data_IF_991383687199
#
_entry.id   IF_991383687199
#
_cell.length_a   1.000
_cell.length_b   1.000
_cell.length_c   1.000
_cell.angle_alpha   90.00
_cell.angle_beta   90.00
_cell.angle_gamma   90.00
#
_symmetry.space_group_name_H-M   'P 1'
#
loop_
_entity.id
_entity.type
_entity.pdbx_description
1 polymer ?
#
# COMPACT_ATOMS: atom_id res chain seq x y z
N UNK A 1 -17.03 -54.21 -5.54
CA UNK A 1 -15.67 -53.93 -6.20
C UNK A 1 -15.68 -52.42 -7.23
N UNK A 2 -17.19 -52.26 -7.78
CA UNK A 2 -16.86 -51.01 -8.93
C UNK A 2 -17.32 -49.80 -7.69
N UNK A 3 -18.30 -49.35 -6.99
CA UNK A 3 -17.97 -48.47 -5.94
C UNK A 3 -16.98 -47.90 -5.44
N UNK A 4 -15.72 -48.60 -4.70
CA UNK A 4 -14.18 -47.96 -4.10
C UNK A 4 -13.48 -47.12 -5.74
N UNK A 5 -13.85 -47.83 -7.21
CA UNK A 5 -12.95 -47.21 -8.14
C UNK A 5 -13.75 -46.20 -8.45
N UNK A 6 -15.27 -45.43 -8.15
CA UNK A 6 -15.82 -44.08 -8.40
C UNK A 6 -15.77 -43.49 -7.63
N UNK A 7 -15.77 -43.55 -6.18
CA UNK A 7 -15.12 -42.96 -5.46
C UNK A 7 -13.88 -41.98 -4.98
N UNK A 8 -12.27 -42.83 -5.53
CA UNK A 8 -11.07 -42.51 -5.62
C UNK A 8 -11.37 -41.65 -7.07
N UNK A 9 -12.06 -42.14 -7.95
CA UNK A 9 -11.68 -41.06 -9.16
C UNK A 9 -12.40 -40.41 -9.13
N UNK A 10 -13.60 -39.62 -8.40
CA UNK A 10 -13.89 -38.60 -7.77
C UNK A 10 -13.28 -37.55 -6.81
N UNK A 11 -12.33 -38.17 -6.11
CA UNK A 11 -12.02 -37.41 -5.36
C UNK A 11 -10.27 -36.90 -5.62
N UNK A 12 -9.79 -37.77 -6.99
CA UNK A 12 -8.87 -37.43 -7.86
C UNK A 12 -9.04 -36.31 -8.92
N UNK A 13 -10.25 -36.20 -9.41
CA UNK A 13 -11.01 -35.52 -9.98
C UNK A 13 -11.36 -33.52 -9.39
N UNK A 14 -11.92 -34.13 -8.53
CA UNK A 14 -11.63 -33.06 -7.04
C UNK A 14 -10.37 -32.42 -6.97
N UNK A 15 -9.50 -32.70 -6.23
CA UNK A 15 -7.95 -32.43 -6.09
C UNK A 15 -7.47 -32.06 -7.33
N UNK A 16 -7.49 -32.39 -8.92
CA UNK A 16 -6.95 -31.89 -9.72
C UNK A 16 -7.77 -30.73 -10.02
N UNK A 17 -8.84 -30.15 -9.82
CA UNK A 17 -9.66 -29.15 -9.52
C UNK A 17 -9.42 -28.00 -8.63
N UNK A 18 -9.08 -28.28 -7.90
CA UNK A 18 -8.95 -27.67 -6.82
C UNK A 18 -6.96 -26.75 -6.96
N UNK A 19 -6.43 -27.88 -7.33
CA UNK A 19 -4.89 -27.56 -8.34
C UNK A 19 -4.81 -26.75 -9.35
N UNK A 20 -5.93 -26.66 -10.10
CA UNK A 20 -5.68 -25.91 -11.26
C UNK A 20 -6.31 -24.51 -10.90
N UNK A 21 -7.18 -24.12 -9.93
CA UNK A 21 -7.65 -23.03 -9.73
C UNK A 21 -6.52 -22.32 -8.72
N UNK A 22 -5.92 -23.01 -7.67
CA UNK A 22 -4.58 -22.74 -7.30
C UNK A 22 -3.78 -22.51 -8.08
N UNK A 23 -3.22 -22.59 -9.07
CA UNK A 23 -1.91 -22.38 -10.23
C UNK A 23 -2.95 -21.07 -10.31
N UNK A 24 -3.93 -21.14 -10.84
CA UNK A 24 -4.32 -19.59 -11.52
C UNK A 24 -4.26 -18.17 -10.84
N UNK A 25 -5.07 -18.73 -9.82
CA UNK A 25 -4.76 -17.96 -8.69
C UNK A 25 -3.10 -17.53 -8.41
N UNK A 26 -2.01 -18.43 -8.29
CA UNK A 26 -0.67 -17.92 -7.95
C UNK A 26 -0.37 -16.77 -9.18
N UNK A 27 -0.58 -17.34 -10.22
CA UNK A 27 -0.08 -16.85 -11.44
C UNK A 27 -1.28 -15.28 -11.82
N UNK A 28 -2.31 -14.92 -11.31
CA UNK A 28 -2.30 -14.02 -11.75
C UNK A 28 -2.23 -12.88 -10.39
N UNK A 29 -2.41 -13.12 -9.09
CA UNK A 29 -1.15 -12.80 -8.12
C UNK A 29 0.35 -11.88 -8.63
N UNK A 30 0.66 -13.22 -9.14
CA UNK A 30 2.58 -12.63 -9.89
C UNK A 30 2.66 -12.09 -10.65
N UNK A 31 1.73 -12.00 -11.85
CA UNK A 31 1.24 -10.80 -12.66
C UNK A 31 0.96 -9.72 -11.81
N UNK A 32 -0.38 -9.66 -11.23
CA UNK A 32 -0.23 -8.56 -10.44
C UNK A 32 0.79 -7.84 -9.67
N UNK A 33 1.34 -8.25 -8.53
CA UNK A 33 3.11 -7.93 -8.63
C UNK A 33 3.46 -7.26 -9.60
N UNK A 34 3.92 -7.66 -10.41
CA UNK A 34 4.64 -7.65 -11.61
C UNK A 34 4.42 -5.49 -12.20
N UNK A 35 2.91 -5.87 -12.81
CA UNK A 35 2.12 -4.82 -12.98
C UNK A 35 2.20 -3.60 -11.97
N UNK A 36 2.00 -4.22 -10.36
CA UNK A 36 1.54 -2.49 -9.85
C UNK A 36 3.25 -2.49 -9.55
N UNK A 37 4.54 -2.79 -9.85
CA UNK A 37 5.77 -1.91 -9.60
C UNK A 37 5.82 -1.47 -10.88
N UNK A 38 5.29 -1.86 -12.27
CA UNK A 38 5.43 -0.91 -13.82
C UNK A 38 4.73 0.22 -13.04
N UNK A 39 3.45 0.58 -12.68
CA UNK A 39 2.62 1.59 -12.08
C UNK A 39 3.30 2.69 -10.69
N UNK A 40 3.65 1.76 -9.73
CA UNK A 40 4.13 2.58 -8.96
C UNK A 40 5.57 3.38 -9.79
N UNK A 41 6.39 3.13 -10.25
CA UNK A 41 7.04 3.80 -11.01
C UNK A 41 6.49 4.82 -12.14
N UNK A 42 5.77 5.15 -12.44
CA UNK A 42 4.83 6.05 -12.74
C UNK A 42 4.19 7.08 -11.76
N UNK A 43 3.94 6.57 -10.81
CA UNK A 43 3.48 7.51 -9.67
C UNK A 43 4.31 8.96 -9.69
N UNK A 44 5.70 8.74 -10.05
CA UNK A 44 6.46 10.03 -9.86
C UNK A 44 6.31 11.51 -10.52
N UNK A 45 5.39 10.76 -11.86
CA UNK A 45 5.01 11.91 -12.73
C UNK A 45 2.86 12.14 -12.04
N UNK A 46 3.14 12.30 -10.99
CA UNK A 46 2.23 12.86 -10.49
C UNK A 46 2.10 13.84 -9.04
N UNK A 47 1.47 14.60 -9.22
CA UNK A 47 0.83 14.82 -8.06
C UNK A 47 -0.39 14.86 -7.21
N UNK A 48 -0.88 15.03 -5.78
CA UNK A 48 -1.61 14.73 -5.31
C UNK A 48 -2.10 15.57 -3.94
N UNK A 49 -3.06 15.25 -3.72
CA UNK A 49 -3.73 16.05 -2.07
C UNK A 49 -3.47 14.35 -1.18
N UNK A 50 -2.83 14.31 -0.25
CA UNK A 50 -3.43 13.35 0.84
C UNK A 50 -3.84 13.92 1.70
N UNK A 51 -5.18 13.22 2.23
CA UNK A 51 -5.89 13.73 3.72
C UNK A 51 -5.81 12.81 4.70
N UNK A 52 -5.02 12.57 6.01
CA UNK A 52 -4.79 11.39 6.93
C UNK A 52 -5.70 12.04 8.04
N UNK A 53 -6.39 10.81 8.68
CA UNK A 53 -7.27 11.05 9.72
C UNK A 53 -6.77 10.06 10.78
N UNK A 54 -6.72 10.32 11.86
CA UNK A 54 -6.08 9.06 13.15
C UNK A 54 -7.04 9.81 13.97
N UNK A 55 -7.69 8.55 14.28
CA UNK A 55 -8.76 8.05 15.62
C UNK A 55 -7.89 7.39 16.92
N UNK A 56 -7.56 7.83 18.06
CA UNK A 56 -7.81 7.26 19.26
C UNK A 56 -8.91 6.71 19.75
N UNK A 57 -8.59 5.41 20.19
CA UNK A 57 -10.00 4.54 20.41
C UNK A 57 -9.95 4.47 22.39
N UNK A 58 -10.91 4.25 22.94
CA UNK A 58 -11.19 3.83 24.33
C UNK A 58 -11.14 2.97 24.46
N UNK A 59 -11.09 2.16 25.63
CA UNK A 59 -11.24 0.76 25.68
C UNK A 59 -12.46 -0.07 25.62
N UNK A 60 -13.37 0.34 24.92
CA UNK A 60 -14.97 -0.03 24.97
C UNK A 60 -14.84 0.27 23.18
N UNK A 61 -13.56 0.73 22.26
CA UNK A 61 -13.72 1.50 21.18
C UNK A 61 -14.46 2.31 20.74
N UNK A 62 -14.74 3.39 21.50
CA UNK A 62 -15.31 4.47 20.96
C UNK A 62 -13.81 5.12 20.65
N UNK A 63 -14.71 6.35 20.11
CA UNK A 63 -13.34 7.69 19.13
C UNK A 63 -12.91 8.37 20.36
N UNK A 64 -11.97 8.55 20.94
CA UNK A 64 -11.30 9.73 22.09
C UNK A 64 -11.15 10.79 21.77
N UNK A 65 -10.18 10.46 20.60
CA UNK A 65 -9.76 11.73 20.14
C UNK A 65 -9.53 11.21 18.59
N UNK A 66 -9.78 12.66 17.89
CA UNK A 66 -9.81 12.65 16.14
C UNK A 66 -8.72 14.07 15.82
N UNK A 67 -7.70 13.65 14.91
CA UNK A 67 -6.77 14.74 14.27
C UNK A 67 -6.96 14.26 13.08
N UNK A 68 -7.01 15.51 11.73
CA UNK A 68 -7.07 15.19 10.80
C UNK A 68 -6.20 16.71 10.14
N UNK A 69 -4.88 16.02 8.96
CA UNK A 69 -3.89 16.81 8.70
C UNK A 69 -4.38 16.61 7.27
N UNK A 70 -3.78 17.52 6.15
CA UNK A 70 -4.12 17.43 4.88
C UNK A 70 -2.67 18.19 4.34
N UNK A 71 -1.85 17.25 3.36
CA UNK A 71 -0.95 17.99 2.51
C UNK A 71 -0.97 17.44 1.08
N UNK A 72 -0.22 18.64 0.39
CA UNK A 72 0.12 18.10 -0.95
C UNK A 72 1.34 17.81 -1.16
N UNK A 73 1.29 16.79 -2.00
CA UNK A 73 2.99 16.26 -2.92
C UNK A 73 3.18 17.17 -3.81
N UNK A 74 4.20 17.83 -4.13
CA UNK A 74 4.48 18.07 -5.26
C UNK A 74 5.84 17.57 -5.41
N UNK A 75 6.40 17.62 -7.40
CA UNK A 75 7.56 16.40 -7.37
C UNK A 75 8.16 17.69 -8.07
N UNK A 76 9.47 17.55 -7.10
CA UNK A 76 10.46 18.66 -7.34
C UNK A 76 12.27 18.02 -7.86
N UNK A 77 12.11 17.97 -8.43
CA UNK A 77 13.40 16.83 -9.52
C UNK A 77 13.66 15.68 -9.73
N UNK A 78 12.38 15.38 -10.00
CA UNK A 78 12.04 13.83 -9.63
C UNK A 78 11.43 13.10 -8.31
N UNK A 79 11.44 13.98 -7.69
CA UNK A 79 11.53 13.36 -5.73
C UNK A 79 10.21 14.11 -5.46
N UNK A 80 9.29 13.27 -4.40
CA UNK A 80 7.96 13.51 -3.93
C UNK A 80 8.52 14.57 -2.71
N UNK A 81 8.21 15.63 -2.70
CA UNK A 81 7.76 16.96 -1.39
C UNK A 81 6.35 17.69 -0.82
N UNK A 82 6.68 17.00 0.10
CA UNK A 82 5.06 17.29 1.22
C UNK A 82 5.07 18.73 1.63
N UNK A 83 3.84 19.43 0.89
CA UNK A 83 3.58 20.83 2.03
C UNK A 83 2.23 20.55 2.56
N UNK A 84 2.10 21.04 3.54
CA UNK A 84 1.09 20.84 4.74
C UNK A 84 0.18 22.06 4.42
N UNK A 85 -1.07 21.26 4.11
CA UNK A 85 -2.46 22.52 3.83
C UNK A 85 -3.06 22.50 5.14
N UNK A 86 -3.60 21.53 5.74
CA UNK A 86 -4.25 21.36 6.97
C UNK A 86 -3.18 21.01 7.90
N UNK A 87 -4.17 21.79 9.42
CA UNK A 87 -3.51 20.86 10.79
C UNK A 87 -4.75 20.98 11.37
N UNK A 88 -5.05 19.97 12.13
CA UNK A 88 -6.45 19.70 12.73
C UNK A 88 -7.36 20.00 12.12
N UNK A 89 -7.78 19.07 11.06
CA UNK A 89 -8.85 20.01 9.96
C UNK A 89 -9.39 21.33 10.21
N UNK A 90 -8.03 21.83 10.07
CA UNK A 90 -8.19 23.47 9.93
C UNK A 90 -7.09 24.06 8.75
N UNK A 91 -7.18 24.96 7.83
CA UNK A 91 -6.30 25.73 6.99
C UNK A 91 -5.06 26.44 7.78
N UNK A 92 -3.69 26.31 7.09
CA UNK A 92 -3.27 26.86 8.26
C UNK A 92 -2.80 28.22 8.22
N UNK A 93 -2.13 29.03 9.14
CA UNK A 93 -2.25 30.18 9.50
C UNK A 93 -1.22 30.87 8.24
N UNK A 94 -1.34 32.03 7.98
CA UNK A 94 -0.57 32.54 6.93
C UNK A 94 1.11 32.81 7.32
N UNK A 95 1.13 32.09 8.56
CA UNK A 95 2.82 32.20 9.27
C UNK A 95 3.31 30.91 9.21
N UNK A 96 2.12 29.63 9.25
CA UNK A 96 2.46 28.58 9.00
C UNK A 96 2.47 28.55 7.01
N UNK A 97 1.66 28.89 6.89
CA UNK A 97 1.57 28.84 5.28
C UNK A 97 3.09 29.08 4.51
N UNK A 98 3.91 30.69 5.79
CA UNK A 98 5.14 30.69 4.88
C UNK A 98 6.07 30.60 5.22
N UNK A 99 6.19 29.14 6.37
CA UNK A 99 6.86 28.22 6.83
C UNK A 99 7.00 27.17 6.20
N UNK A 100 6.03 26.29 5.60
CA UNK A 100 5.86 25.55 4.42
C UNK A 100 6.43 25.83 2.87
N UNK A 101 5.83 27.20 2.46
CA UNK A 101 6.73 27.82 1.69
C UNK A 101 8.43 27.94 1.48
N UNK A 102 8.61 28.07 2.45
CA UNK A 102 10.13 28.51 2.71
C UNK A 102 10.64 27.44 3.07
N UNK A 103 10.31 25.96 3.32
CA UNK A 103 10.44 24.42 3.23
C UNK A 103 11.10 24.42 1.55
N UNK A 104 9.65 24.28 1.38
CA UNK A 104 9.74 23.81 -0.73
C UNK A 104 11.25 24.87 -1.69
N UNK A 105 11.00 26.34 -0.82
CA UNK A 105 12.18 27.24 -1.45
C UNK A 105 13.84 26.92 -1.28
N UNK A 106 13.70 26.42 0.11
CA UNK A 106 14.76 25.54 0.43
C UNK A 106 15.41 24.43 -0.17
N UNK A 107 14.26 23.72 -0.19
CA UNK A 107 14.21 22.28 -1.32
C UNK A 107 14.85 22.77 -2.32
N UNK A 108 13.96 23.66 -3.44
CA UNK A 108 14.33 23.98 -5.08
C UNK A 108 16.00 24.43 -4.99
N UNK A 109 16.09 25.27 -4.37
CA UNK A 109 17.76 25.88 -4.04
C UNK A 109 18.41 25.04 -3.91
N UNK A 110 18.40 24.03 -3.38
CA UNK A 110 19.38 22.90 -2.77
C UNK A 110 19.32 21.98 -4.30
N UNK A 111 18.35 22.04 -4.78
CA UNK A 111 18.47 20.62 -6.19
C UNK A 111 18.61 21.80 -7.37
N UNK A 112 18.29 22.94 -7.40
CA UNK A 112 19.04 23.56 -8.65
C UNK A 112 20.26 23.86 -8.10
N UNK A 113 21.19 23.81 -6.99
CA UNK A 113 22.51 24.08 -7.12
C UNK A 113 23.35 22.85 -7.12
N UNK A 114 22.86 21.28 -7.44
CA UNK A 114 23.21 20.25 -8.09
C UNK A 114 23.95 20.43 -8.90
N UNK A 115 25.43 19.17 -9.03
CA UNK A 115 25.81 19.23 -10.26
C UNK A 115 25.26 17.84 -10.93
N UNK A 116 25.74 17.97 -12.17
CA UNK A 116 25.05 16.48 -12.86
C UNK A 116 25.62 15.15 -12.13
N UNK A 117 26.95 15.05 -11.62
CA UNK A 117 27.15 13.57 -10.98
C UNK A 117 26.11 13.26 -9.22
N UNK A 118 26.03 14.67 -8.68
CA UNK A 118 25.16 15.03 -7.64
C UNK A 118 23.32 14.71 -8.06
N UNK A 119 23.09 15.14 -9.29
CA UNK A 119 21.80 14.92 -9.41
C UNK A 119 21.73 13.17 -9.49
N UNK A 120 22.44 12.99 -10.57
CA UNK A 120 22.17 11.31 -11.00
C UNK A 120 22.36 10.47 -9.70
N UNK A 121 23.57 11.08 -8.93
CA UNK A 121 23.60 10.11 -7.65
C UNK A 121 22.13 10.08 -6.86
N UNK A 122 21.48 10.98 -6.51
CA UNK A 122 20.44 11.39 -5.93
C UNK A 122 19.42 10.34 -6.49
N UNK A 123 19.18 10.56 -7.83
CA UNK A 123 18.10 9.64 -8.77
C UNK A 123 18.18 8.47 -8.40
N UNK A 124 19.26 7.81 -8.59
CA UNK A 124 19.95 6.34 -8.63
C UNK A 124 19.44 5.89 -7.39
N UNK A 125 19.80 6.70 -5.69
CA UNK A 125 19.71 6.35 -4.61
C UNK A 125 18.31 6.35 -4.59
N UNK A 126 17.69 7.02 -4.90
CA UNK A 126 16.30 7.01 -4.44
C UNK A 126 15.02 5.87 -5.39
N UNK A 127 15.43 5.61 -6.15
CA UNK A 127 15.08 4.89 -7.30
C UNK A 127 15.39 2.99 -6.29
N UNK A 128 16.81 3.16 -6.00
CA UNK A 128 17.36 2.19 -5.57
C UNK A 128 16.64 2.02 -3.82
N UNK A 129 16.63 2.61 -3.09
CA UNK A 129 15.64 2.95 -1.55
C UNK A 129 13.78 2.60 -2.43
N UNK A 130 13.11 2.81 -3.29
CA UNK A 130 11.98 2.68 -3.96
C UNK A 130 12.05 1.23 -4.44
N UNK A 131 12.94 0.54 -4.79
CA UNK A 131 12.42 -0.64 -5.41
C UNK A 131 12.86 -1.64 -3.92
N UNK A 132 13.76 -1.30 -3.06
CA UNK A 132 14.18 -1.98 -2.07
C UNK A 132 12.81 -2.34 -1.31
N UNK A 133 12.15 -0.96 -1.11
CA UNK A 133 10.98 -0.93 -0.30
C UNK A 133 9.71 -2.18 -0.38
N UNK A 134 9.95 -2.34 -2.13
CA UNK A 134 8.88 -3.06 -2.54
C UNK A 134 9.16 -4.76 -2.82
N UNK A 135 10.72 -5.16 -2.93
CA UNK A 135 11.33 -6.56 -2.98
C UNK A 135 10.70 -7.17 -2.53
N UNK A 136 9.81 -7.33 -1.27
CA UNK A 136 9.70 -8.04 -0.68
C UNK A 136 8.16 -8.03 -1.07
N UNK A 137 7.51 -8.03 -2.18
CA UNK A 137 6.32 -8.17 -2.44
C UNK A 137 6.05 -9.12 -3.57
N UNK A 138 7.17 -9.79 -4.08
CA UNK A 138 7.95 -10.33 -5.14
C UNK A 138 7.79 -12.03 -4.84
N UNK A 139 7.91 -11.82 -3.25
CA UNK A 139 7.42 -12.79 -2.52
C UNK A 139 5.80 -13.65 -2.21
N UNK A 140 4.78 -12.50 -2.45
CA UNK A 140 3.92 -12.93 -2.19
C UNK A 140 3.32 -14.07 -2.69
N UNK A 141 3.39 -14.26 -4.04
CA UNK A 141 2.81 -15.35 -4.83
C UNK A 141 3.05 -16.79 -3.95
N UNK A 142 4.26 -16.61 -3.52
CA UNK A 142 5.17 -18.15 -3.22
C UNK A 142 5.21 -17.89 -1.56
N UNK A 143 4.83 -17.13 -0.85
CA UNK A 143 4.67 -17.17 0.66
C UNK A 143 2.97 -17.62 0.84
N UNK A 144 2.28 -17.13 0.00
CA UNK A 144 0.74 -17.39 0.46
C UNK A 144 0.45 -18.45 -0.49
N UNK A 145 -0.21 -19.37 0.68
CA UNK A 145 -1.61 -20.28 -0.02
C UNK A 145 -2.84 -19.54 -0.55
N UNK A 146 -2.51 -19.30 -2.05
CA UNK A 146 -3.50 -18.60 -2.79
C UNK A 146 -4.81 -19.37 -3.06
N UNK A 147 -6.21 -18.48 -2.75
CA UNK A 147 -7.45 -19.71 -3.06
C UNK A 147 -8.14 -18.35 -4.13
N UNK A 148 -8.71 -18.79 -5.22
CA UNK A 148 -9.55 -17.84 -5.95
C UNK A 148 -11.31 -18.40 -5.09
N UNK A 149 -11.44 -17.29 -4.49
CA UNK A 149 -12.97 -17.35 -3.97
C UNK A 149 -13.94 -17.10 -5.14
N UNK A 150 -13.79 -16.73 -6.61
CA UNK A 150 -14.79 -16.12 -7.38
C UNK A 150 -14.44 -14.55 -8.03
N UNK A 151 -15.93 -14.51 -8.44
CA UNK A 151 -15.39 -13.25 -9.02
C UNK A 151 -16.30 -11.67 -8.47
N UNK A 152 -16.42 -10.68 -8.22
CA UNK A 152 -17.07 -9.69 -7.78
C UNK A 152 -17.02 -8.31 -8.94
N UNK A 153 -17.66 -7.73 -8.44
CA UNK A 153 -18.10 -6.11 -9.50
C UNK A 153 -17.38 -5.14 -8.19
N UNK A 154 -16.42 -3.75 -8.83
CA UNK A 154 -15.79 -3.12 -7.99
C UNK A 154 -15.68 -1.70 -8.86
N UNK A 155 -16.42 -0.77 -8.32
CA UNK A 155 -16.45 0.76 -8.69
C UNK A 155 -15.82 0.35 -10.56
N UNK A 156 -16.76 -0.39 -10.92
CA UNK A 156 -17.42 -0.76 -12.40
C UNK A 156 -16.61 -1.84 -13.17
N UNK A 157 -15.45 -2.09 -12.20
CA UNK A 157 -14.26 -3.17 -12.28
C UNK A 157 -14.88 -4.50 -12.42
N UNK A 158 -14.71 -5.49 -13.16
CA UNK A 158 -15.13 -6.89 -12.85
C UNK A 158 -13.33 -7.45 -12.66
N UNK A 159 -13.56 -8.41 -10.94
CA UNK A 159 -12.21 -8.97 -10.60
C UNK A 159 -12.25 -9.36 -10.13
N UNK A 160 -11.55 -11.02 -10.12
CA UNK A 160 -11.08 -11.97 -9.15
C UNK A 160 -10.92 -11.47 -7.75
N UNK A 161 -11.48 -12.32 -7.38
CA UNK A 161 -11.55 -12.28 -5.74
C UNK A 161 -10.51 -13.48 -4.42
N UNK A 162 -9.39 -13.66 -4.23
CA UNK A 162 -8.41 -14.19 -3.86
C UNK A 162 -8.35 -13.75 -2.57
N UNK A 163 -8.07 -15.19 -1.76
CA UNK A 163 -8.16 -15.51 -0.38
C UNK A 163 -6.30 -15.26 -0.66
N UNK A 164 -5.67 -15.00 0.71
CA UNK A 164 -4.14 -15.56 0.93
C UNK A 164 -4.05 -15.70 2.06
N UNK A 165 -3.52 -17.14 2.49
CA UNK A 165 -3.37 -17.77 3.61
C UNK A 165 -1.97 -17.97 4.28
N UNK A 166 -0.85 -17.57 4.84
CA UNK A 166 0.59 -17.61 5.00
C UNK A 166 0.44 -19.39 4.97
N UNK A 167 1.71 -19.40 3.99
CA UNK A 167 1.88 -21.06 4.14
C UNK A 167 3.11 -21.74 4.98
N UNK A 168 2.62 -22.86 6.37
CA UNK A 168 3.14 -23.10 6.86
C UNK A 168 4.45 -23.69 6.53
N UNK A 169 5.80 -23.09 7.34
CA UNK A 169 7.04 -23.76 7.38
C UNK A 169 7.89 -22.91 6.30
N UNK A 170 6.86 -21.85 5.55
CA UNK A 170 7.39 -20.79 4.59
C UNK A 170 9.09 -19.80 5.23
N UNK A 171 10.01 -19.86 4.80
CA UNK A 171 11.15 -19.48 5.02
C UNK A 171 11.33 -17.80 4.03
N UNK A 172 10.79 -16.91 4.50
CA UNK A 172 11.04 -15.56 3.55
C UNK A 172 12.83 -15.06 2.99
N UNK A 173 13.04 -15.00 2.32
CA UNK A 173 14.39 -14.57 1.27
C UNK A 173 14.88 -13.56 1.91
N UNK A 174 13.73 -11.80 2.02
CA UNK A 174 13.57 -11.08 2.37
C UNK A 174 13.55 -10.60 3.60
N UNK A 175 14.10 -10.21 5.02
CA UNK A 175 13.37 -9.76 6.25
C UNK A 175 12.50 -9.13 6.26
N UNK A 176 12.08 -8.51 5.21
CA UNK A 176 10.64 -7.25 4.95
C UNK A 176 9.18 -8.20 5.02
N UNK A 177 9.68 -9.17 4.17
CA UNK A 177 8.76 -10.48 3.77
C UNK A 177 8.33 -11.19 5.20
N UNK A 178 8.68 -11.16 6.53
CA UNK A 178 8.61 -11.97 7.50
C UNK A 178 7.50 -11.67 8.19
N UNK A 179 6.92 -10.50 8.59
CA UNK A 179 5.60 -9.84 8.92
C UNK A 179 4.66 -10.60 8.18
N UNK A 180 4.57 -11.28 7.14
CA UNK A 180 3.61 -10.85 6.03
C UNK A 180 2.96 -13.02 6.50
N UNK A 181 4.05 -13.35 6.88
CA UNK A 181 3.68 -14.34 7.87
C UNK A 181 2.77 -14.93 9.01
N UNK A 182 2.30 -13.81 9.33
CA UNK A 182 1.20 -13.18 10.52
C UNK A 182 -0.17 -12.60 10.30
N UNK A 183 0.16 -12.70 8.56
CA UNK A 183 -1.19 -11.85 7.83
C UNK A 183 -2.27 -12.46 7.34
N UNK A 184 -3.23 -12.59 7.10
CA UNK A 184 -3.94 -13.47 6.28
C UNK A 184 -4.60 -11.50 5.29
N UNK A 185 -5.01 -12.26 4.00
CA UNK A 185 -5.52 -11.39 3.17
C UNK A 185 -6.22 -11.58 2.51
N UNK A 186 -7.45 -11.07 1.52
CA UNK A 186 -8.31 -10.99 0.49
C UNK A 186 -7.78 -9.46 -0.35
N UNK A 187 -7.96 -10.11 -1.46
CA UNK A 187 -7.33 -9.29 -2.42
C UNK A 187 -8.31 -9.18 -3.45
N UNK A 188 -8.69 -7.99 -4.36
CA UNK A 188 -9.58 -7.98 -5.68
C UNK A 188 -8.64 -7.38 -6.90
N UNK A 189 -8.81 -8.67 -7.73
CA UNK A 189 -7.72 -7.77 -8.43
C UNK A 189 -8.28 -7.58 -10.08
N UNK A 190 -8.28 -6.35 -10.53
CA UNK A 190 -9.36 -6.54 -11.71
C UNK A 190 -8.72 -7.91 -13.11
N UNK A 191 -9.73 -7.92 -13.76
CA UNK A 191 -9.63 -8.50 -14.88
C UNK A 191 -8.88 -8.73 -16.23
N UNK A 192 -8.43 -6.76 -16.44
CA UNK A 192 -8.81 -6.53 -17.87
C UNK A 192 -7.36 -6.28 -17.58
N UNK A 193 -6.70 -5.77 -16.58
CA UNK A 193 -5.13 -4.75 -16.16
C UNK A 193 -4.34 -5.58 -15.15
N UNK A 194 -5.04 -6.42 -14.45
CA UNK A 194 -4.32 -6.81 -13.25
C UNK A 194 -3.96 -6.52 -12.16
N UNK A 195 -4.67 -5.07 -12.02
CA UNK A 195 -3.90 -4.28 -10.52
C UNK A 195 -5.30 -4.57 -9.84
N UNK A 196 -4.56 -3.88 -8.21
CA UNK A 196 -5.18 -4.36 -7.17
C UNK A 196 -6.11 -3.74 -7.35
N UNK A 197 -7.67 -3.76 -6.60
CA UNK A 197 -8.34 -2.90 -6.76
C UNK A 197 -8.85 -2.27 -5.29
N UNK A 198 -8.37 -3.22 -4.52
CA UNK A 198 -8.65 -3.10 -3.37
C UNK A 198 -7.88 -4.87 -2.57
N UNK A 199 -7.02 -4.23 -1.41
CA UNK A 199 -6.71 -5.52 -0.63
C UNK A 199 -7.67 -5.05 1.06
N UNK A 200 -8.04 -6.16 1.43
CA UNK A 200 -7.76 -6.06 3.19
C UNK A 200 -6.58 -7.31 3.84
N UNK A 201 -6.60 -7.10 4.54
CA UNK A 201 -5.66 -7.57 5.28
C UNK A 201 -6.11 -7.49 6.99
N UNK A 202 -5.58 -8.66 7.75
CA UNK A 202 -5.49 -8.98 8.99
C UNK A 202 -4.62 -9.62 9.81
N UNK A 203 -4.13 -9.05 10.66
CA UNK A 203 -2.58 -9.90 11.41
C UNK A 203 -3.43 -11.18 12.75
N UNK A 204 -2.93 -12.41 12.17
CA UNK A 204 -3.11 -13.53 12.93
C UNK A 204 -2.24 -13.80 14.20
N UNK A 205 -1.24 -13.13 13.96
CA UNK A 205 -0.38 -13.08 15.33
C UNK A 205 0.68 -11.74 15.69
N UNK A 206 0.97 -11.59 16.44
CA UNK A 206 1.86 -10.21 17.59
C UNK A 206 3.05 -9.68 16.27
N UNK A 207 2.67 -8.54 15.53
CA UNK A 207 3.76 -8.46 14.64
C UNK A 207 4.87 -7.00 15.37
N UNK A 208 5.75 -7.72 15.37
CA UNK A 208 6.88 -6.25 16.38
C UNK A 208 8.15 -5.78 15.38
N UNK A 209 8.52 -4.62 15.52
CA UNK A 209 8.91 -3.52 14.82
C UNK A 209 9.93 -2.88 15.68
N UNK A 210 11.14 -3.01 15.15
CA UNK A 210 12.57 -2.07 16.04
C UNK A 210 12.68 -3.16 17.13
N UNK A 211 13.30 -4.06 17.46
CA UNK A 211 13.59 -4.76 18.57
C UNK A 211 12.61 -4.12 19.72
N UNK A 212 11.48 -5.05 19.05
CA UNK A 212 10.19 -4.60 20.28
C UNK A 212 9.88 -3.06 20.82
N UNK A 213 10.51 -1.79 19.87
CA UNK A 213 9.58 -0.60 20.11
C UNK A 213 8.56 -0.51 20.18
N UNK A 214 8.00 -1.16 18.63
CA UNK A 214 6.66 -1.52 18.72
C UNK A 214 5.78 -2.32 18.43
N UNK A 215 4.52 -3.40 18.71
CA UNK A 215 4.15 -3.65 18.27
C UNK A 215 2.55 -4.38 18.01
N UNK A 216 2.05 -4.84 16.67
CA UNK A 216 0.82 -4.87 16.69
C UNK A 216 0.24 -6.43 16.83
N UNK A 217 -0.86 -5.78 17.66
CA UNK A 217 -1.52 -6.96 18.05
C UNK A 217 -2.22 -7.86 16.98
N UNK A 218 -2.45 -9.08 17.51
CA UNK A 218 -3.54 -10.41 16.86
C UNK A 218 -5.27 -9.23 15.84
N UNK A 219 -5.67 -9.60 15.13
CA UNK A 219 -7.03 -8.68 14.48
C UNK A 219 -6.67 -7.21 14.21
N UNK A 220 -5.43 -6.92 14.30
CA UNK A 220 -5.10 -5.37 13.53
C UNK A 220 -5.51 -5.88 11.71
N UNK A 221 -5.87 -4.41 11.37
CA UNK A 221 -6.42 -4.65 9.98
C UNK A 221 -5.93 -3.62 9.32
N UNK A 222 -5.85 -4.43 7.46
CA UNK A 222 -5.56 -2.82 7.22
C UNK A 222 -6.31 -3.08 5.87
N UNK A 223 -6.81 -2.18 5.06
CA UNK A 223 -7.84 -1.80 3.82
C UNK A 223 -7.20 -1.33 2.74
N UNK A 224 -6.65 -1.21 2.06
CA UNK A 224 -5.89 -0.39 0.64
C UNK A 224 -6.93 -0.85 -0.58
N UNK A 225 -6.95 0.65 -0.93
CA UNK A 225 -7.75 0.63 -2.16
C UNK A 225 -6.88 1.53 -3.29
N UNK A 226 -6.94 1.37 -4.61
CA UNK A 226 -6.47 1.85 -5.32
C UNK A 226 -7.79 2.24 -6.38
N UNK A 227 -7.33 3.51 -7.45
CA UNK A 227 -8.35 3.53 -8.74
C UNK A 227 -7.38 3.88 -9.69
N UNK A 228 -8.07 3.54 -10.55
CA UNK A 228 -7.65 4.11 -11.71
C UNK A 228 -7.95 6.04 -12.52
N UNK A 229 -6.14 6.45 -12.62
CA UNK A 229 -6.56 7.95 -13.10
C UNK A 229 -5.55 8.00 -14.40
N UNK A 230 -6.47 9.02 -15.08
CA UNK A 230 -6.70 9.17 -16.32
C UNK A 230 -6.44 8.53 -17.67
N UNK A 231 -7.07 6.84 -17.21
CA UNK A 231 -7.04 5.85 -17.93
C UNK A 231 -5.60 5.05 -18.40
N UNK A 232 -4.51 6.01 -17.27
CA UNK A 232 -3.27 5.16 -17.58
C UNK A 232 -2.60 4.70 -16.69
N UNK A 233 -3.28 4.61 -14.97
CA UNK A 233 -2.30 4.66 -14.24
C UNK A 233 -3.59 4.16 -12.77
N UNK A 234 -2.62 2.94 -12.02
CA UNK A 234 -3.59 2.92 -10.72
C UNK A 234 -2.70 3.69 -9.93
N UNK A 235 -3.43 3.99 -8.87
CA UNK A 235 -2.77 5.06 -7.87
C UNK A 235 -4.18 4.96 -6.41
N UNK A 236 -3.54 5.13 -5.27
CA UNK A 236 -3.85 5.01 -3.82
C UNK A 236 -5.00 5.74 -3.99
N UNK A 237 -6.40 5.46 -3.62
CA UNK A 237 -7.18 6.12 -3.45
C UNK A 237 -7.95 6.26 -1.78
N UNK A 238 -7.53 5.12 -0.93
CA UNK A 238 -7.75 5.04 0.30
C UNK A 238 -7.21 4.21 0.95
N UNK A 239 -6.53 4.37 2.09
CA UNK A 239 -5.83 3.19 3.17
C UNK A 239 -6.59 3.29 4.54
N UNK A 240 -7.15 2.47 5.03
CA UNK A 240 -7.19 2.33 6.41
C UNK A 240 -6.42 1.53 7.11
N UNK A 241 -5.99 1.75 8.35
CA UNK A 241 -5.53 0.80 9.11
C UNK A 241 -5.99 1.22 10.70
N UNK A 242 -6.35 -0.27 11.07
CA UNK A 242 -7.16 -0.23 12.59
C UNK A 242 -6.63 -1.45 13.68
N UNK A 243 -6.47 -1.03 14.68
CA UNK A 243 -6.05 -1.92 15.54
C UNK A 243 -5.35 -1.67 16.55
N UNK A 244 -4.99 -2.46 17.79
CA UNK A 244 -4.41 -1.92 19.03
C UNK A 244 -3.05 -2.78 19.15
N UNK A 245 -2.26 -2.32 19.79
CA UNK A 245 -0.96 -2.16 19.55
C UNK A 245 -0.39 -1.79 21.36
N UNK A 246 1.24 -1.47 21.40
CA UNK A 246 2.69 -0.97 21.98
C UNK A 246 3.28 -0.64 21.57
N UNK A 247 3.83 0.44 21.75
CA UNK A 247 4.49 1.51 21.77
C UNK A 247 5.62 1.47 22.87
N UNK A 248 6.96 0.80 22.79
CA UNK A 248 7.47 0.88 23.98
C UNK A 248 7.13 -0.20 24.85
N UNK A 249 7.53 -0.25 26.30
CA UNK A 249 7.07 -1.57 26.75
C UNK A 249 5.68 -1.21 27.93
N UNK A 250 5.61 0.01 27.68
CA UNK A 250 4.34 0.19 28.59
C UNK A 250 3.10 1.33 27.82
N UNK A 251 3.03 1.82 26.72
CA UNK A 251 2.26 2.81 26.09
C UNK A 251 1.20 1.37 25.86
N UNK A 252 0.05 1.75 25.96
CA UNK A 252 -1.22 0.84 24.94
C UNK A 252 -1.31 1.93 23.85
N UNK A 253 -1.59 1.50 22.86
CA UNK A 253 -2.60 2.49 21.90
C UNK A 253 -3.31 1.37 21.15
N UNK A 254 -4.42 2.26 21.03
CA UNK A 254 -5.47 1.53 19.99
C UNK A 254 -6.11 2.69 19.04
N UNK A 255 -6.54 2.72 17.94
CA UNK A 255 -6.73 3.64 16.46
C UNK A 255 -7.07 3.13 15.21
N UNK A 256 -7.39 4.16 14.97
CA UNK A 256 -7.65 3.55 13.17
C UNK A 256 -6.88 4.78 12.83
N UNK A 257 -6.14 4.81 11.46
CA UNK A 257 -5.75 6.01 10.66
C UNK A 257 -6.47 5.31 9.55
N UNK A 258 -6.69 6.52 8.76
CA UNK A 258 -7.07 6.67 7.36
C UNK A 258 -6.61 7.61 6.79
N UNK A 259 -6.04 7.29 5.25
CA UNK A 259 -5.41 8.15 4.28
C UNK A 259 -6.27 8.12 3.48
N UNK A 260 -6.29 9.20 2.83
CA UNK A 260 -7.25 9.02 1.29
C UNK A 260 -5.94 10.33 0.59
N UNK A 261 -6.15 9.63 -0.62
CA UNK A 261 -5.65 10.37 -2.22
C UNK A 261 -6.48 11.08 -2.96
N UNK A 262 -6.44 12.21 -3.76
CA UNK A 262 -7.64 12.41 -4.56
C UNK A 262 -6.52 13.58 -5.70
N UNK A 263 -7.02 14.24 -6.13
CA UNK A 263 -6.73 15.37 -7.06
C UNK A 263 -5.72 15.16 -7.45
N UNK A 264 -5.12 13.76 -8.35
CA UNK A 264 -4.44 13.42 -9.05
C UNK A 264 -4.13 14.53 -9.98
N UNK A 265 -2.89 14.82 -10.77
CA UNK A 265 -2.46 15.75 -11.26
C UNK A 265 -0.93 15.38 -12.19
N UNK A 266 -0.97 14.76 -13.33
CA UNK A 266 0.25 14.43 -14.58
C UNK A 266 0.90 15.61 -14.73
N UNK A 267 1.97 15.67 -13.88
CA UNK A 267 2.84 17.18 -14.53
C UNK A 267 3.87 16.55 -15.78
N UNK A 268 4.02 17.35 -16.47
CA UNK A 268 4.92 17.69 -17.39
C UNK A 268 6.22 18.04 -17.15
N UNK A 269 7.64 16.97 -17.44
CA UNK A 269 8.97 18.04 -17.04
C UNK A 269 9.35 19.34 -17.41
N UNK A 270 8.70 19.51 -18.33
CA UNK A 270 8.54 21.21 -19.26
C UNK A 270 8.12 22.53 -17.93
N UNK A 271 7.66 22.09 -17.30
CA UNK A 271 6.80 22.72 -16.32
C UNK A 271 7.58 23.53 -15.07
N UNK A 272 8.00 24.65 -15.56
CA UNK A 272 8.71 25.67 -14.00
C UNK A 272 7.44 25.60 -13.34
N UNK A 273 7.89 25.17 -12.08
CA UNK A 273 6.62 25.58 -10.86
C UNK A 273 6.60 27.02 -11.32
N UNK A 274 5.27 27.40 -11.68
CA UNK A 274 4.75 29.12 -11.77
C UNK A 274 4.27 29.01 -10.21
N UNK A 275 4.24 29.19 -9.01
CA UNK A 275 3.69 29.88 -8.09
C UNK A 275 2.85 30.24 -8.16
N UNK A 276 1.56 29.59 -8.29
CA UNK A 276 -0.24 29.95 -8.04
C UNK A 276 0.13 31.47 -6.80
N UNK A 277 -0.16 32.30 -7.49
CA UNK A 277 -0.47 33.86 -6.21
C UNK A 277 -1.70 33.58 -5.71
#
# INVERSE_FOLDING_TARGET
MVAHLTAARLAVLLAAASALLAQDARDIVRKSVELDQADWARMKDYTWIARQTDRSLDSRGHVKSEKTDEWETVVLYGEPHRRMLERDGKPLSAEDQRKEQQKLDKAVAKLEHESPEQRQRREADYEKEREKDREFLREVPDLFDLRLLGDEKIDGHDVWVISATPKPGYQPKHSDAKPLLKVQAKMWIDKAEYQWVRLEAETTATISFGLFIARLNPGAKLVFEQTRVNDEVWLPKREIVSGAGRLGLVKKLAGEQEVTWNNYRKFQVDSKVVAVQ
#
